data_IF_403626619610
#
_entry.id   IF_403626619610
#
_cell.length_a   1.000
_cell.length_b   1.000
_cell.length_c   1.000
_cell.angle_alpha   90.00
_cell.angle_beta   90.00
_cell.angle_gamma   90.00
#
_symmetry.space_group_name_H-M   'P 1'
#
loop_
_entity.id
_entity.type
_entity.pdbx_description
1 polymer ?
#
# COMPACT_ATOMS: atom_id res chain seq x y z
N UNK A 1 -13.24 -6.60 -8.44
CA UNK A 1 -12.18 -5.87 -8.37
C UNK A 1 -12.52 -4.43 -7.82
N UNK A 2 -13.03 -3.76 -6.47
CA UNK A 2 -13.96 -3.17 -6.66
C UNK A 2 -13.19 -1.12 -7.11
N UNK A 3 -11.89 -1.53 -7.59
CA UNK A 3 -11.02 0.19 -7.97
C UNK A 3 -11.31 0.35 -9.06
N UNK A 4 -12.17 -0.72 -10.14
CA UNK A 4 -11.83 -0.33 -11.45
C UNK A 4 -13.03 0.51 -11.60
N UNK A 5 -13.82 0.85 -11.05
CA UNK A 5 -15.61 1.15 -11.47
C UNK A 5 -15.75 2.60 -10.77
N UNK A 6 -14.88 3.46 -10.36
CA UNK A 6 -14.55 4.78 -9.46
C UNK A 6 -13.88 5.61 -10.32
N UNK A 7 -13.05 5.38 -11.31
CA UNK A 7 -11.64 6.11 -11.69
C UNK A 7 -10.20 6.46 -10.73
N UNK A 8 -10.38 5.62 -9.92
CA UNK A 8 -9.15 5.89 -9.05
C UNK A 8 -8.16 5.95 -9.36
N UNK A 9 -7.25 6.94 -9.25
CA UNK A 9 -6.10 6.98 -9.74
C UNK A 9 -4.83 6.16 -9.40
N UNK A 10 -4.97 6.12 -8.17
CA UNK A 10 -4.42 5.23 -7.34
C UNK A 10 -4.76 4.33 -6.39
N UNK A 11 -4.37 2.82 -5.93
CA UNK A 11 -4.55 2.57 -4.73
C UNK A 11 -3.75 2.69 -3.64
N UNK A 12 -3.89 2.95 -2.28
CA UNK A 12 -3.11 2.98 -1.19
C UNK A 12 -3.42 2.11 -0.11
N UNK A 13 -2.57 1.43 0.40
CA UNK A 13 -2.77 0.68 1.42
C UNK A 13 -1.48 0.80 2.59
N UNK A 14 -1.43 0.53 3.81
CA UNK A 14 -0.40 0.43 5.21
C UNK A 14 -0.46 -1.14 5.32
N UNK A 15 0.82 -1.57 5.63
CA UNK A 15 1.57 -3.07 6.01
C UNK A 15 2.10 -2.42 7.44
N UNK A 16 2.22 -3.48 8.06
CA UNK A 16 3.28 -3.64 9.07
C UNK A 16 4.60 -3.63 8.66
N UNK A 17 5.59 -2.73 9.24
CA UNK A 17 6.62 -2.21 8.84
C UNK A 17 7.81 -3.73 8.71
N UNK A 18 7.26 -4.82 9.78
CA UNK A 18 8.11 -5.90 10.17
C UNK A 18 7.72 -7.19 9.12
N UNK A 19 6.61 -6.83 8.22
CA UNK A 19 5.98 -7.84 7.80
C UNK A 19 6.99 -8.16 5.87
N UNK A 20 7.67 -8.34 6.43
CA UNK A 20 8.16 -8.31 5.26
C UNK A 20 7.67 -9.19 3.88
N UNK A 21 6.80 -10.69 4.39
CA UNK A 21 6.28 -11.29 3.23
C UNK A 21 5.30 -10.42 2.86
N UNK A 22 4.47 -9.34 3.88
CA UNK A 22 3.45 -8.92 2.66
C UNK A 22 3.87 -7.96 2.12
N UNK A 23 4.86 -6.94 2.60
CA UNK A 23 5.15 -6.59 1.77
C UNK A 23 6.14 -6.58 0.41
N UNK A 24 6.50 -8.32 0.12
CA UNK A 24 7.35 -8.80 -0.95
C UNK A 24 5.68 -8.97 -1.90
N UNK A 25 4.47 -9.46 -1.36
CA UNK A 25 3.62 -9.61 -2.15
C UNK A 25 3.08 -8.27 -2.59
N UNK A 26 2.87 -7.07 -2.01
CA UNK A 26 2.52 -6.34 -2.44
C UNK A 26 3.05 -5.25 -4.01
N UNK A 27 4.84 -5.46 -3.23
CA UNK A 27 5.77 -4.93 -4.41
C UNK A 27 5.77 -6.26 -5.96
N UNK A 28 5.61 -7.55 -5.71
CA UNK A 28 5.29 -8.28 -6.40
C UNK A 28 4.01 -7.83 -7.36
N UNK A 29 3.04 -7.34 -6.91
CA UNK A 29 1.53 -6.21 -7.19
C UNK A 29 2.00 -5.45 -7.66
N UNK A 30 2.98 -4.94 -8.04
CA UNK A 30 3.21 -3.02 -8.19
C UNK A 30 3.49 -2.14 -7.61
N UNK A 31 3.14 -2.29 -6.00
CA UNK A 31 3.16 -1.39 -4.76
C UNK A 31 4.50 -0.64 -4.99
N UNK A 32 4.44 0.53 -4.31
CA UNK A 32 5.56 0.61 -4.60
C UNK A 32 5.56 1.76 -2.94
N UNK A 33 6.66 1.65 -1.92
CA UNK A 33 6.79 2.42 -0.28
C UNK A 33 6.61 3.74 -0.40
N UNK A 34 6.12 4.29 -0.29
CA UNK A 34 5.79 6.05 -0.72
C UNK A 34 5.94 6.41 0.83
N UNK A 35 6.27 5.92 1.56
CA UNK A 35 6.63 6.43 3.48
C UNK A 35 6.23 5.61 4.37
N UNK A 36 6.22 6.09 5.84
CA UNK A 36 6.40 5.19 7.01
C UNK A 36 5.27 6.35 7.95
N UNK A 37 4.53 5.19 8.44
CA UNK A 37 3.79 5.86 10.03
C UNK A 37 4.67 5.14 11.27
N UNK A 38 5.01 6.30 11.53
CA UNK A 38 5.75 5.93 13.28
C UNK A 38 4.53 5.40 14.00
N UNK A 39 4.29 4.46 15.24
CA UNK A 39 3.71 3.91 15.67
C UNK A 39 1.82 3.94 15.60
N UNK A 40 1.69 3.16 14.19
CA UNK A 40 0.90 3.29 13.94
C UNK A 40 -0.52 2.55 14.11
N UNK A 41 0.39 1.18 14.98
CA UNK A 41 -0.41 -0.03 15.25
C UNK A 41 -0.85 0.20 16.56
N UNK A 42 -1.20 -0.30 17.46
CA UNK A 42 -1.97 -0.16 18.76
C UNK A 42 -0.65 -0.57 19.69
N UNK A 43 -0.24 -1.59 19.54
CA UNK A 43 0.87 -2.05 19.86
C UNK A 43 2.38 -1.17 19.74
N UNK A 44 2.25 0.26 19.14
CA UNK A 44 3.27 0.92 18.81
C UNK A 44 4.08 0.41 17.41
N UNK A 45 3.30 -0.65 17.00
CA UNK A 45 4.41 -0.77 15.32
C UNK A 45 4.32 0.13 14.40
N UNK A 46 5.19 0.23 13.50
CA UNK A 46 5.52 1.20 13.00
C UNK A 46 4.49 0.59 11.45
N UNK A 47 3.82 1.42 10.38
CA UNK A 47 3.09 1.03 9.29
C UNK A 47 4.13 1.75 7.96
N UNK A 48 4.69 0.47 7.01
CA UNK A 48 4.38 0.77 5.68
C UNK A 48 3.73 1.64 4.78
N UNK A 49 3.43 2.65 4.25
CA UNK A 49 2.43 2.99 3.43
C UNK A 49 2.89 2.70 2.06
N UNK A 50 2.03 1.31 0.84
CA UNK A 50 2.68 1.36 -0.16
C UNK A 50 1.44 1.93 -1.03
N UNK A 51 1.46 2.61 -2.45
CA UNK A 51 0.55 2.57 -3.02
C UNK A 51 1.37 2.19 -5.02
N UNK A 52 0.10 1.52 -4.80
CA UNK A 52 0.25 1.21 -6.65
C UNK A 52 -0.69 2.20 -7.55
N UNK A 53 0.08 3.16 -8.81
CA UNK A 53 -0.74 3.85 -9.75
C UNK A 53 -1.56 2.94 -10.37
N UNK A 54 -2.88 3.35 -10.47
CA UNK A 54 -3.70 2.81 -11.36
C UNK A 54 -3.74 3.55 -12.56
N UNK A 55 -3.56 3.44 -13.67
CA UNK A 55 -3.46 3.94 -15.12
C UNK A 55 -5.15 3.83 -15.56
N UNK A 56 -5.52 5.42 -15.10
CA UNK A 56 -7.03 5.73 -15.63
C UNK A 56 -6.96 5.80 -17.02
N UNK A 57 -7.23 4.47 -17.68
CA UNK A 57 -6.87 4.47 -19.22
C UNK A 57 -7.88 5.32 -19.90
N UNK A 58 -7.25 6.41 -20.60
CA UNK A 58 -7.99 7.61 -21.93
C UNK A 58 -8.96 6.80 -22.71
#
# INVERSE_FOLDING_TARGET
ALAGSLGAAAVTLEVRASNEAARALYRGCGFEEVGERRRYYADGADAVIMTLALDAGG
#
